data_IF_811065124672
#
_entry.id   IF_811065124672
#
_cell.length_a   1.000
_cell.length_b   1.000
_cell.length_c   1.000
_cell.angle_alpha   90.00
_cell.angle_beta   90.00
_cell.angle_gamma   90.00
#
_symmetry.space_group_name_H-M   'P 1'
#
loop_
_entity.id
_entity.type
_entity.pdbx_description
1 polymer ?
#
# COMPACT_ATOMS: atom_id res chain seq x y z
N UNK A 1 -3.61 -7.97 11.73
CA UNK A 1 -4.27 -7.67 10.78
C UNK A 1 -2.98 -7.70 9.63
N UNK A 2 -3.53 -8.24 8.08
CA UNK A 2 -2.60 -7.88 7.13
C UNK A 2 -2.27 -6.64 6.72
N UNK A 3 -0.97 -6.43 6.82
CA UNK A 3 -0.05 -5.12 5.77
C UNK A 3 -0.05 -5.46 4.86
N UNK A 4 -0.68 -4.34 3.86
CA UNK A 4 -0.11 -4.14 1.89
C UNK A 4 0.00 -2.84 2.10
N UNK A 5 1.92 -3.22 1.67
CA UNK A 5 2.57 -1.46 0.99
C UNK A 5 2.33 -1.29 -0.14
N UNK A 6 1.73 0.02 -0.50
CA UNK A 6 1.29 0.39 -1.91
C UNK A 6 2.77 1.47 -1.98
N UNK A 7 2.95 1.49 -3.40
CA UNK A 7 4.69 2.52 -3.30
C UNK A 7 4.03 2.97 -4.58
N UNK A 8 4.20 4.61 -4.18
CA UNK A 8 3.71 5.88 -5.42
C UNK A 8 3.80 6.82 -4.96
N UNK A 9 4.45 7.35 -6.28
CA UNK A 9 4.84 8.77 -5.63
C UNK A 9 3.18 9.92 -5.55
N UNK A 10 2.16 9.45 -5.16
CA UNK A 10 1.14 10.29 -5.54
C UNK A 10 0.38 9.59 -4.38
N UNK A 11 0.33 9.62 -2.89
CA UNK A 11 -0.15 8.79 -1.99
C UNK A 11 -1.65 9.03 -1.69
N UNK A 12 -1.98 10.57 -1.56
CA UNK A 12 -2.91 11.01 -1.11
C UNK A 12 -4.44 10.53 -2.95
N UNK A 13 -3.48 10.58 -3.78
CA UNK A 13 -4.63 10.46 -5.17
C UNK A 13 -5.16 8.77 -5.01
N UNK A 14 -4.14 7.69 -4.47
CA UNK A 14 -4.23 6.78 -4.71
C UNK A 14 -5.05 5.75 -3.08
N UNK A 15 -4.77 6.34 -2.27
CA UNK A 15 -5.87 6.69 -1.20
C UNK A 15 -7.17 6.77 -1.58
N UNK A 16 -7.43 7.54 -2.37
CA UNK A 16 -8.86 8.26 -2.71
C UNK A 16 -9.45 7.67 -3.41
N UNK A 17 -8.64 7.37 -4.99
CA UNK A 17 -9.10 5.81 -5.75
C UNK A 17 -9.38 4.69 -4.78
N UNK A 18 -8.99 4.37 -4.07
CA UNK A 18 -9.19 3.10 -3.52
C UNK A 18 -10.32 3.31 -2.54
N UNK A 19 -10.61 4.35 -2.08
CA UNK A 19 -11.78 4.42 -0.91
C UNK A 19 -12.80 4.15 -2.11
N UNK A 20 -13.01 5.02 -3.08
CA UNK A 20 -13.94 5.06 -4.19
C UNK A 20 -14.45 4.23 -4.87
N UNK A 21 -13.50 2.71 -5.00
CA UNK A 21 -13.75 1.95 -5.57
C UNK A 21 -14.32 0.61 -4.23
N UNK A 22 -13.68 1.00 -3.19
CA UNK A 22 -14.50 -0.20 -2.04
C UNK A 22 -15.76 0.85 -1.67
N UNK A 23 -16.61 1.81 -2.42
CA UNK A 23 -17.57 2.47 -1.88
C UNK A 23 -18.90 1.06 -1.57
N UNK A 24 -18.98 0.08 -0.77
CA UNK A 24 -20.35 -0.61 -0.55
C UNK A 24 -20.27 -0.84 0.59
N UNK A 25 -21.89 -0.87 0.79
CA UNK A 25 -22.40 -1.18 2.40
C UNK A 25 -21.70 -2.07 3.59
N UNK A 26 -21.33 -3.41 2.53
CA UNK A 26 -20.20 -4.11 3.40
C UNK A 26 -18.83 -3.53 3.84
N UNK A 27 -18.36 -2.86 3.47
CA UNK A 27 -17.02 -2.46 3.53
C UNK A 27 -16.89 -1.47 4.39
N UNK A 28 -16.14 -1.75 5.78
CA UNK A 28 -15.58 -0.40 6.70
C UNK A 28 -14.67 -0.25 6.37
N UNK A 29 -14.14 1.55 5.84
CA UNK A 29 -13.04 1.73 5.55
C UNK A 29 -12.89 3.04 6.81
N UNK A 30 -11.64 2.92 7.39
CA UNK A 30 -11.23 3.93 8.29
C UNK A 30 -9.79 4.56 7.99
N UNK A 31 -9.59 5.52 7.93
CA UNK A 31 -8.38 6.28 7.75
C UNK A 31 -8.15 7.61 8.00
N UNK A 32 -6.74 8.24 8.37
CA UNK A 32 -6.03 9.12 8.52
C UNK A 32 -5.74 10.21 6.85
N UNK A 33 -6.08 11.30 6.98
CA UNK A 33 -5.66 11.62 5.60
C UNK A 33 -4.40 12.74 5.75
N UNK A 34 -3.78 12.57 6.99
CA UNK A 34 -2.51 12.55 7.15
C UNK A 34 -1.78 11.94 7.38
N UNK A 35 -1.89 10.12 7.76
CA UNK A 35 -1.35 9.10 8.08
C UNK A 35 -0.56 8.56 7.00
N UNK A 36 -1.24 8.62 5.75
CA UNK A 36 -1.49 7.50 4.50
C UNK A 36 -1.73 5.97 4.68
N UNK A 37 -2.43 5.65 5.93
CA UNK A 37 -3.02 4.85 5.87
C UNK A 37 -4.43 4.81 5.87
N UNK A 38 -4.67 2.90 5.36
CA UNK A 38 -6.26 3.24 5.20
C UNK A 38 -6.30 1.91 6.32
N UNK A 39 -7.75 1.45 6.75
CA UNK A 39 -7.79 0.02 7.43
C UNK A 39 -9.05 -0.12 7.00
N UNK A 40 -9.23 -1.36 6.51
CA UNK A 40 -10.03 -2.13 5.73
C UNK A 40 -10.98 -2.99 6.64
N UNK A 41 -12.11 -2.88 7.38
CA UNK A 41 -12.75 -4.08 7.86
C UNK A 41 -12.04 -4.66 8.81
N UNK A 42 -11.34 -3.68 9.37
CA UNK A 42 -10.15 -4.33 10.77
C UNK A 42 -9.44 -5.43 10.18
N UNK A 43 -9.62 -5.96 8.79
CA UNK A 43 -8.59 -6.97 8.45
C UNK A 43 -7.38 -7.07 7.99
N UNK A 44 -7.54 -5.37 6.93
CA UNK A 44 -6.47 -5.39 6.36
C UNK A 44 -5.77 -3.75 6.53
N UNK A 45 -4.54 -3.74 6.34
CA UNK A 45 -3.89 -2.11 6.78
C UNK A 45 -3.03 -2.02 5.72
N UNK A 46 -3.48 -0.48 5.46
CA UNK A 46 -2.52 -0.61 3.87
C UNK A 46 -1.58 0.71 4.07
N UNK A 47 -0.85 0.41 3.73
CA UNK A 47 0.37 1.79 4.14
C UNK A 47 0.60 2.56 2.39
N UNK A 48 0.57 3.71 2.59
CA UNK A 48 0.66 4.49 1.34
C UNK A 48 2.14 5.27 1.22
N UNK A 49 3.34 4.35 0.65
CA UNK A 49 4.68 4.85 1.10
C UNK A 49 5.52 5.18 -0.71
N UNK A 50 5.95 6.71 -0.40
CA UNK A 50 6.90 7.37 -1.87
C UNK A 50 8.10 6.75 -1.52
N UNK A 51 8.73 6.10 -2.56
CA UNK A 51 9.69 5.22 -2.41
C UNK A 51 11.13 6.73 -2.17
N UNK A 52 10.84 7.47 -2.93
CA UNK A 52 11.99 8.80 -3.08
C UNK A 52 11.92 9.64 -2.27
N UNK A 53 11.17 9.30 -0.84
CA UNK A 53 10.90 10.00 0.23
C UNK A 53 11.68 9.64 1.10
N UNK A 54 12.01 10.43 2.31
CA UNK A 54 13.08 10.73 3.28
C UNK A 54 12.07 9.46 4.36
N UNK A 55 12.88 8.13 4.80
CA UNK A 55 11.99 7.41 5.68
C UNK A 55 12.84 7.05 6.61
N UNK A 56 12.35 7.09 7.76
CA UNK A 56 12.33 6.46 9.28
C UNK A 56 13.29 4.72 8.94
N UNK A 57 14.25 4.73 9.29
CA UNK A 57 14.64 2.99 9.52
C UNK A 57 13.91 2.30 10.15
N UNK A 58 12.65 2.29 9.84
CA UNK A 58 11.95 1.39 10.45
C UNK A 58 11.61 0.18 9.60
N UNK A 59 11.35 -1.41 9.79
CA UNK A 59 11.40 -2.14 9.25
C UNK A 59 9.91 -2.27 9.31
N UNK A 60 9.37 -3.46 7.74
CA UNK A 60 7.84 -3.49 7.87
C UNK A 60 7.46 -5.09 7.49
N UNK A 61 6.42 -5.39 8.29
CA UNK A 61 6.24 -6.86 8.12
C UNK A 61 5.24 -7.03 6.79
N UNK A 62 4.94 -6.69 5.72
CA UNK A 62 3.95 -6.71 4.68
C UNK A 62 3.64 -8.02 4.19
N UNK A 63 2.43 -8.56 3.98
CA UNK A 63 2.03 -9.43 3.03
C UNK A 63 1.99 -9.43 1.89
N UNK A 64 2.21 -8.33 1.61
CA UNK A 64 1.73 -7.49 -0.13
C UNK A 64 2.45 -6.35 -0.64
N UNK A 65 3.47 -6.10 -1.64
CA UNK A 65 4.02 -4.55 -2.19
C UNK A 65 3.12 -4.59 -3.43
N UNK A 66 2.05 -3.59 -3.31
CA UNK A 66 1.74 -3.29 -4.83
C UNK A 66 3.13 -2.01 -5.56
N UNK A 67 3.56 -2.44 -6.23
CA UNK A 67 3.90 -1.46 -6.70
C UNK A 67 3.57 -0.22 -8.16
N UNK A 68 2.66 0.87 -7.87
CA UNK A 68 2.66 1.55 -8.79
C UNK A 68 2.98 2.85 -9.01
N UNK A 69 4.32 3.15 -9.08
CA UNK A 69 5.63 3.70 -9.43
C UNK A 69 5.75 3.58 -11.03
N UNK A 70 5.54 2.59 -11.93
CA UNK A 70 4.95 2.87 -13.15
C UNK A 70 6.62 2.25 -13.81
N UNK A 71 7.85 1.48 -13.01
CA UNK A 71 8.94 1.84 -13.10
C UNK A 71 10.01 2.57 -13.07
N UNK A 72 9.02 4.50 -13.09
CA UNK A 72 10.21 5.66 -12.50
C UNK A 72 11.22 5.37 -11.69
N UNK A 73 10.82 4.37 -10.62
CA UNK A 73 11.78 5.16 -9.07
C UNK A 73 12.07 3.44 -8.94
N UNK A 74 12.58 2.52 -10.08
CA UNK A 74 13.21 1.15 -9.51
C UNK A 74 14.06 1.27 -9.14
N UNK A 75 15.37 2.18 -8.74
CA UNK A 75 16.38 1.57 -7.72
C UNK A 75 15.58 2.67 -6.45
N UNK A 76 15.00 3.21 -5.95
CA UNK A 76 14.31 3.68 -4.99
C UNK A 76 13.25 2.59 -4.54
N UNK A 77 12.68 1.80 -5.40
CA UNK A 77 11.69 0.92 -4.83
C UNK A 77 12.19 -0.21 -4.35
N UNK A 78 13.46 -0.58 -5.40
CA UNK A 78 14.85 -2.27 -4.93
C UNK A 78 15.07 -1.67 -3.57
N UNK A 79 15.88 -0.34 -3.09
CA UNK A 79 16.33 -0.07 -2.31
C UNK A 79 15.39 -0.05 -0.72
N UNK A 80 14.04 -0.02 -1.17
CA UNK A 80 12.85 0.09 0.06
C UNK A 80 12.63 -1.25 0.60
N UNK A 81 12.51 -2.23 -0.44
CA UNK A 81 12.29 -3.12 -0.50
C UNK A 81 13.43 -4.21 0.28
N UNK A 82 14.89 -3.98 -0.58
CA UNK A 82 15.78 -4.72 0.14
C UNK A 82 15.90 -4.33 2.07
N UNK A 83 16.01 -3.46 2.08
CA UNK A 83 16.65 -2.38 3.43
C UNK A 83 15.28 -2.68 4.53
N UNK A 84 14.14 -2.54 4.03
CA UNK A 84 12.79 -2.30 4.95
C UNK A 84 11.89 -3.54 4.95
N UNK A 85 11.89 -4.13 4.24
CA UNK A 85 11.34 -5.88 3.98
C UNK A 85 12.09 -7.24 4.27
N UNK A 86 11.77 -7.79 5.54
CA UNK A 86 12.25 -8.64 5.90
C UNK A 86 11.73 -10.18 5.86
N UNK A 87 10.96 -10.04 5.23
CA UNK A 87 9.59 -11.23 5.01
C UNK A 87 9.25 -11.56 3.69
N UNK A 88 8.81 -12.79 3.35
CA UNK A 88 7.94 -13.15 2.29
C UNK A 88 6.59 -12.11 1.98
N UNK A 89 7.00 -12.03 0.83
CA UNK A 89 5.23 -11.19 0.29
C UNK A 89 5.53 -11.36 -1.14
N UNK A 90 3.93 -10.98 -1.06
CA UNK A 90 3.59 -10.95 -2.92
C UNK A 90 3.51 -9.85 -3.57
N UNK A 91 4.31 -9.78 -4.57
CA UNK A 91 4.94 -8.76 -5.42
C UNK A 91 3.60 -8.22 -6.45
N UNK A 92 3.04 -7.50 -6.55
CA UNK A 92 1.91 -6.90 -7.25
C UNK A 92 1.75 -5.06 -7.86
N UNK A 93 1.63 -5.37 -9.13
CA UNK A 93 2.18 -4.25 -10.52
C UNK A 93 0.78 -3.60 -10.68
N UNK A 94 -0.25 -4.09 -10.51
CA UNK A 94 -1.58 -3.80 -11.13
C UNK A 94 -2.64 -3.16 -9.69
N UNK A 95 -3.20 -2.48 -9.83
CA UNK A 95 -3.95 -1.77 -8.73
C UNK A 95 -5.24 -2.87 -8.88
N UNK A 96 -6.15 -3.01 -9.88
CA UNK A 96 -7.08 -3.83 -9.54
C UNK A 96 -6.75 -5.24 -9.26
N UNK A 97 -5.43 -5.51 -9.08
CA UNK A 97 -5.52 -7.07 -8.57
C UNK A 97 -5.42 -6.60 -7.03
N UNK A 98 -5.38 -5.51 -5.95
CA UNK A 98 -4.80 -4.98 -4.70
C UNK A 98 -6.66 -5.07 -4.36
N UNK A 99 -7.76 -4.30 -5.34
CA UNK A 99 -9.16 -4.01 -5.24
C UNK A 99 -9.84 -5.46 -5.21
N UNK A 100 -9.58 -6.19 -6.10
CA UNK A 100 -9.77 -8.05 -6.09
C UNK A 100 -9.65 -8.55 -4.47
N UNK A 101 -8.27 -8.08 -4.04
CA UNK A 101 -8.07 -9.37 -2.50
C UNK A 101 -9.36 -8.56 -1.78
N UNK A 102 -9.43 -7.00 -1.59
CA UNK A 102 -10.09 -6.36 -0.69
C UNK A 102 -11.41 -6.68 -0.56
N UNK A 103 -11.92 -7.06 -1.79
CA UNK A 103 -13.40 -7.32 -1.77
C UNK A 103 -13.85 -9.20 -1.98
N UNK A 104 -12.58 -9.48 -1.49
CA UNK A 104 -12.84 -10.78 -0.77
C UNK A 104 -13.34 -11.92 -1.90
#
# INVERSE_FOLDING_TARGET
>A
MNTIIVLTETPVWHQGYIKHHLRNPGINITGSFQGNRLVINDIYEILFINPVGIYSDDEFFANCILDLTDGKCSEAVNSFIEQRIHCNYFLFTEIDELIGLLRG
#
